data_IF_502987571165
#
_entry.id   IF_502987571165
#
_cell.length_a   1.000
_cell.length_b   1.000
_cell.length_c   1.000
_cell.angle_alpha   90.00
_cell.angle_beta   90.00
_cell.angle_gamma   90.00
#
_symmetry.space_group_name_H-M   'P 1'
#
loop_
_entity.id
_entity.type
_entity.pdbx_description
1 polymer ?
#
# COMPACT_ATOMS: atom_id res chain seq x y z
N UNK A 1 4.64 0.84 -18.55
CA UNK A 1 5.43 1.84 -18.11
C UNK A 1 4.69 2.51 -17.11
N UNK A 2 5.03 3.07 -15.77
CA UNK A 2 4.62 3.50 -14.46
C UNK A 2 5.19 5.58 -14.85
N UNK A 3 4.81 6.14 -14.17
CA UNK A 3 4.88 7.55 -14.44
C UNK A 3 4.14 8.60 -13.36
N UNK A 4 5.10 9.16 -12.88
CA UNK A 4 4.59 10.02 -11.10
C UNK A 4 4.88 11.21 -11.59
N UNK A 5 3.71 12.42 -11.03
CA UNK A 5 3.95 13.40 -10.57
C UNK A 5 3.87 13.46 -9.07
N UNK A 6 4.74 14.11 -8.72
CA UNK A 6 4.38 14.55 -7.04
C UNK A 6 5.11 16.16 -6.47
N UNK A 7 4.02 16.68 -5.91
CA UNK A 7 3.68 17.89 -5.73
C UNK A 7 4.01 18.43 -4.58
N UNK A 8 4.64 18.94 -4.21
CA UNK A 8 4.78 19.64 -2.50
C UNK A 8 4.90 21.29 -2.50
N UNK A 9 3.93 21.70 -1.76
CA UNK A 9 3.99 23.01 -2.11
C UNK A 9 4.28 23.51 -0.85
N UNK A 10 5.09 24.83 -0.36
CA UNK A 10 4.98 25.41 0.52
C UNK A 10 5.03 26.92 1.19
N UNK A 11 5.71 27.62 -0.23
CA UNK A 11 6.18 29.03 -0.22
C UNK A 11 4.82 29.42 -1.02
N UNK A 12 3.73 29.64 -0.39
CA UNK A 12 2.11 30.16 -0.41
C UNK A 12 2.45 31.34 0.09
N UNK A 13 2.73 33.17 -0.57
CA UNK A 13 2.56 34.26 -0.44
C UNK A 13 1.79 34.39 0.94
N UNK A 14 2.25 34.90 2.34
CA UNK A 14 1.25 35.30 3.45
C UNK A 14 0.74 33.82 3.70
N UNK A 15 0.99 32.65 3.75
CA UNK A 15 0.54 31.16 3.89
C UNK A 15 0.97 30.00 3.93
N UNK A 16 2.36 30.41 4.60
CA UNK A 16 3.52 29.41 4.15
C UNK A 16 3.03 28.10 4.67
N UNK A 17 3.52 27.17 4.20
CA UNK A 17 3.34 25.29 4.84
C UNK A 17 4.89 25.56 4.99
N UNK A 18 5.09 24.18 6.26
CA UNK A 18 6.51 23.75 7.24
C UNK A 18 6.55 22.57 6.26
N UNK A 19 6.12 21.88 5.67
CA UNK A 19 6.44 19.91 5.76
C UNK A 19 6.01 19.56 4.16
N UNK A 20 5.06 20.02 3.59
CA UNK A 20 4.42 19.80 2.22
C UNK A 20 5.46 19.47 1.08
N UNK A 21 6.74 19.83 1.15
CA UNK A 21 8.23 19.56 0.24
C UNK A 21 8.99 18.34 0.76
N UNK A 22 8.61 18.17 2.10
CA UNK A 22 9.34 17.15 2.79
C UNK A 22 8.65 15.66 2.50
N UNK A 23 7.04 16.14 2.55
CA UNK A 23 5.87 15.19 2.36
C UNK A 23 6.26 14.62 1.15
N UNK A 24 6.80 15.50 -0.32
CA UNK A 24 6.44 15.00 -1.85
C UNK A 24 8.15 14.32 -2.13
N UNK A 25 9.25 14.88 -1.00
CA UNK A 25 10.68 14.41 -0.96
C UNK A 25 10.45 12.46 -0.87
N UNK A 26 10.26 12.55 0.36
CA UNK A 26 9.90 11.24 0.88
C UNK A 26 8.79 10.29 0.00
N UNK A 27 7.50 10.82 -0.43
CA UNK A 27 7.01 10.26 -1.46
C UNK A 27 7.34 9.76 -2.80
N UNK A 28 8.39 10.42 -3.42
CA UNK A 28 9.31 10.55 -4.70
C UNK A 28 10.19 8.97 -4.22
N UNK A 29 10.99 9.32 -3.00
CA UNK A 29 12.55 8.53 -2.67
C UNK A 29 11.06 6.99 -2.83
N UNK A 30 10.36 6.95 -2.04
CA UNK A 30 9.39 5.31 -2.10
C UNK A 30 8.75 5.05 -3.26
N UNK A 31 8.61 6.14 -4.40
CA UNK A 31 7.55 5.39 -5.05
C UNK A 31 8.59 5.19 -6.89
N UNK A 32 10.11 6.47 -6.95
CA UNK A 32 11.26 5.76 -7.53
C UNK A 32 11.34 4.12 -7.74
N UNK A 33 11.49 3.36 -6.68
CA UNK A 33 12.10 2.00 -6.00
C UNK A 33 11.02 1.50 -5.68
N UNK A 34 10.95 0.06 -6.01
CA UNK A 34 10.76 -0.80 -5.15
C UNK A 34 11.31 -1.08 -4.10
N UNK A 35 11.07 -2.33 -2.82
CA UNK A 35 12.03 -2.15 -2.06
C UNK A 35 13.39 -3.13 -1.60
N UNK A 36 13.12 -3.63 -2.76
CA UNK A 36 14.72 -4.96 -3.39
C UNK A 36 15.87 -3.08 -3.72
N UNK A 37 15.09 -2.04 -4.17
CA UNK A 37 15.87 -1.33 -4.66
C UNK A 37 15.93 -1.04 -6.34
N UNK A 38 15.15 -1.50 -6.97
CA UNK A 38 14.64 -1.78 -8.53
C UNK A 38 13.94 -0.86 -9.19
N UNK A 39 14.48 0.08 -9.98
CA UNK A 39 13.33 1.41 -10.23
C UNK A 39 12.09 0.67 -10.58
N UNK A 40 11.01 1.42 -10.32
CA UNK A 40 9.77 1.41 -9.97
C UNK A 40 8.95 2.23 -11.01
N UNK A 41 8.89 3.98 -10.49
CA UNK A 41 8.51 4.82 -11.37
C UNK A 41 9.29 6.19 -11.89
N UNK A 42 8.92 6.79 -13.29
CA UNK A 42 9.51 7.59 -13.17
C UNK A 42 8.90 8.97 -13.39
N UNK A 43 9.64 9.64 -11.92
CA UNK A 43 8.95 10.50 -11.17
C UNK A 43 9.47 12.10 -11.71
N UNK A 44 8.38 12.66 -11.65
CA UNK A 44 8.72 14.30 -11.89
C UNK A 44 8.17 15.18 -11.16
N UNK A 45 9.18 15.47 -10.00
CA UNK A 45 8.70 16.31 -8.85
C UNK A 45 8.34 18.02 -8.77
N UNK A 46 7.51 18.09 -7.93
CA UNK A 46 7.21 19.94 -8.25
C UNK A 46 7.20 20.43 -6.44
N UNK A 47 8.20 21.15 -6.53
CA UNK A 47 8.57 21.41 -4.84
C UNK A 47 8.80 22.64 -4.43
N UNK A 48 8.36 22.94 -3.66
CA UNK A 48 8.18 24.36 -2.72
C UNK A 48 7.20 25.45 -3.85
N UNK A 49 7.44 25.50 -5.11
CA UNK A 49 6.49 26.67 -5.47
C UNK A 49 6.09 26.03 -6.78
N UNK A 50 5.06 26.96 -7.24
CA UNK A 50 4.45 25.88 -8.56
C UNK A 50 3.59 27.31 -9.28
N UNK A 51 3.81 27.22 -10.48
CA UNK A 51 2.03 28.03 -11.23
C UNK A 51 1.83 27.55 -11.70
N UNK A 52 -0.37 28.31 -11.53
CA UNK A 52 -1.00 27.34 -12.09
C UNK A 52 -0.64 26.81 -13.79
N UNK A 53 -0.24 27.33 -14.57
CA UNK A 53 0.11 27.06 -16.09
C UNK A 53 1.29 26.17 -15.68
N UNK A 54 1.97 25.83 -14.93
CA UNK A 54 3.24 24.69 -14.82
C UNK A 54 2.62 23.50 -14.44
N UNK A 55 1.33 23.78 -13.25
CA UNK A 55 0.61 23.00 -12.50
C UNK A 55 -0.04 21.91 -13.27
N UNK A 56 -0.78 22.61 -14.37
CA UNK A 56 -2.09 21.96 -14.96
C UNK A 56 -1.13 21.54 -16.38
N UNK A 57 -0.04 22.17 -16.93
CA UNK A 57 0.80 21.54 -17.92
C UNK A 57 1.74 20.18 -17.44
N UNK A 58 2.04 19.74 -16.40
CA UNK A 58 2.48 18.90 -15.80
C UNK A 58 1.64 17.64 -15.38
N UNK A 59 0.15 18.21 -14.80
CA UNK A 59 -0.77 17.47 -15.12
C UNK A 59 -1.16 16.78 -16.50
N UNK A 60 -1.71 17.37 -17.22
CA UNK A 60 -1.46 17.25 -18.81
C UNK A 60 -0.51 16.23 -19.32
N UNK A 61 0.69 16.54 -18.90
CA UNK A 61 1.83 15.41 -19.55
C UNK A 61 1.67 14.15 -18.56
N UNK A 62 1.61 14.33 -17.54
CA UNK A 62 1.09 12.76 -16.77
C UNK A 62 -0.12 12.08 -17.22
N UNK A 63 -0.90 12.67 -17.96
CA UNK A 63 -2.17 12.13 -18.53
C UNK A 63 -2.36 11.63 -19.89
N UNK A 64 -1.14 12.38 -20.87
CA UNK A 64 -1.47 12.64 -22.00
C UNK A 64 -1.12 11.15 -22.67
N UNK A 65 0.11 10.13 -21.87
CA UNK A 65 0.21 8.29 -22.52
C UNK A 65 -0.97 7.51 -22.26
N UNK A 66 -0.34 6.08 -22.84
CA UNK A 66 -1.12 4.90 -22.54
C UNK A 66 -0.44 4.42 -21.19
N UNK A 67 0.46 5.09 -20.52
CA UNK A 67 0.96 4.09 -19.18
C UNK A 67 -0.02 2.96 -18.73
N UNK A 68 0.80 2.37 -17.63
CA UNK A 68 0.45 1.36 -16.71
C UNK A 68 -0.44 1.81 -15.89
N UNK A 69 0.35 3.07 -14.87
CA UNK A 69 0.11 3.61 -13.65
C UNK A 69 0.45 5.17 -14.64
N UNK A 70 -0.56 5.97 -14.08
CA UNK A 70 -0.15 7.51 -14.16
C UNK A 70 -0.58 7.71 -12.32
N UNK A 71 0.33 7.95 -11.34
CA UNK A 71 0.52 8.88 -10.18
C UNK A 71 0.71 9.89 -10.06
N UNK A 72 -0.32 10.49 -9.10
CA UNK A 72 -0.37 12.08 -8.85
C UNK A 72 -0.65 11.92 -7.86
N UNK A 73 0.60 12.68 -6.68
CA UNK A 73 0.30 12.79 -5.10
C UNK A 73 0.50 14.40 -5.45
N UNK A 74 -0.09 15.34 -4.13
CA UNK A 74 -0.05 16.14 -4.22
C UNK A 74 -0.15 16.74 -2.88
N UNK A 75 0.11 17.60 -2.09
CA UNK A 75 0.46 17.98 -0.77
C UNK A 75 0.73 19.59 -0.67
N UNK A 76 -0.36 20.27 -0.20
CA UNK A 76 -0.44 22.03 -0.23
C UNK A 76 -1.73 22.44 0.42
N UNK A 77 -1.86 23.73 -0.01
CA UNK A 77 -3.52 24.14 0.13
C UNK A 77 -4.48 23.89 -0.79
N UNK A 78 -5.52 23.64 -0.15
CA UNK A 78 -6.84 23.55 -1.47
C UNK A 78 -8.06 24.34 -1.20
N UNK A 79 -8.59 25.05 -2.22
CA UNK A 79 -10.27 25.89 -1.44
C UNK A 79 -10.89 25.38 -1.75
N UNK A 80 -12.27 26.00 -0.87
CA UNK A 80 -13.62 25.22 -1.04
C UNK A 80 -14.30 26.35 -1.60
N UNK A 81 -13.86 26.53 -3.25
CA UNK A 81 -14.78 27.08 -4.08
C UNK A 81 -14.94 25.83 -5.45
N UNK A 82 -16.44 26.49 -6.03
CA UNK A 82 -16.64 25.39 -7.28
C UNK A 82 -15.81 24.35 -7.09
N UNK A 83 -16.03 23.46 -6.33
CA UNK A 83 -15.80 22.08 -6.48
C UNK A 83 -14.60 21.59 -6.12
N UNK A 84 -13.91 22.58 -5.36
CA UNK A 84 -12.34 22.27 -5.03
C UNK A 84 -11.09 22.65 -6.09
N UNK A 85 -10.25 23.38 -5.55
CA UNK A 85 -8.81 23.80 -6.25
C UNK A 85 -8.17 23.22 -5.49
N UNK A 86 -6.80 22.15 -6.36
CA UNK A 86 -5.22 22.29 -5.55
C UNK A 86 -4.71 23.92 -5.83
N UNK A 87 -4.33 24.55 -4.61
CA UNK A 87 -3.55 25.97 -4.66
C UNK A 87 -1.98 25.64 -5.00
N UNK A 88 -2.00 27.02 -5.92
CA UNK A 88 -0.45 27.13 -6.50
C UNK A 88 0.11 28.29 -5.63
N UNK A 89 1.17 28.22 -5.98
CA UNK A 89 1.90 29.61 -5.02
C UNK A 89 1.83 30.74 -5.70
N UNK A 90 1.20 30.90 -7.32
CA UNK A 90 1.16 32.30 -7.83
C UNK A 90 -0.80 32.44 -7.65
N UNK A 91 -1.10 32.04 -6.27
CA UNK A 91 -2.38 32.69 -5.97
C UNK A 91 -2.47 34.06 -6.19
N UNK A 92 -3.80 34.56 -6.72
CA UNK A 92 -4.05 35.65 -6.29
C UNK A 92 -5.28 36.27 -6.92
N UNK A 93 -6.58 36.90 -6.07
CA UNK A 93 -7.83 37.04 -6.07
C UNK A 93 -8.55 36.24 -6.32
N UNK A 94 -8.98 35.84 -7.12
CA UNK A 94 -9.83 34.36 -7.87
C UNK A 94 -9.08 33.46 -8.38
N UNK A 95 -7.78 34.03 -8.69
CA UNK A 95 -7.02 32.61 -9.52
C UNK A 95 -6.27 31.84 -8.19
N UNK A 96 -7.41 30.55 -7.87
CA UNK A 96 -6.69 29.84 -6.73
C UNK A 96 -5.50 28.67 -7.10
N UNK A 97 -5.72 28.23 -8.07
CA UNK A 97 -4.72 27.03 -8.69
C UNK A 97 -5.83 26.62 -10.18
N UNK A 98 -5.37 25.14 -9.57
CA UNK A 98 -6.13 23.87 -10.63
C UNK A 98 -7.26 23.53 -10.19
N UNK A 99 -8.45 23.64 -10.81
CA UNK A 99 -9.91 22.91 -10.29
C UNK A 99 -9.52 21.37 -10.60
N UNK A 100 -9.77 20.68 -8.89
CA UNK A 100 -10.08 19.32 -9.04
C UNK A 100 -10.84 18.49 -9.96
N UNK A 101 -12.03 19.08 -10.14
CA UNK A 101 -12.52 18.56 -11.17
C UNK A 101 -12.00 18.80 -12.60
N UNK A 102 -11.41 19.38 -13.49
CA UNK A 102 -10.32 19.87 -14.06
C UNK A 102 -8.92 18.93 -14.13
N UNK A 103 -8.68 18.51 -13.06
CA UNK A 103 -7.68 17.00 -12.74
C UNK A 103 -8.17 15.99 -13.06
N UNK A 104 -9.89 15.45 -12.17
CA UNK A 104 -10.49 14.54 -12.63
C UNK A 104 -10.62 14.42 -14.53
N UNK A 105 -10.86 15.25 -15.02
CA UNK A 105 -11.18 15.46 -16.29
C UNK A 105 -10.21 15.00 -16.84
N UNK A 106 -9.11 15.21 -17.19
CA UNK A 106 -8.10 14.60 -17.61
C UNK A 106 -7.57 13.85 -17.16
N UNK A 107 -7.58 13.13 -15.87
CA UNK A 107 -7.29 11.46 -15.83
C UNK A 107 -8.62 10.73 -16.37
N UNK A 108 -10.06 11.34 -16.59
CA UNK A 108 -10.80 10.61 -17.52
C UNK A 108 -10.97 10.22 -18.48
N UNK A 109 -10.05 11.25 -19.46
CA UNK A 109 -9.75 11.74 -20.54
C UNK A 109 -8.49 10.63 -20.85
N UNK A 110 -8.11 10.16 -19.97
CA UNK A 110 -6.38 9.61 -20.38
C UNK A 110 -6.14 7.75 -20.39
N UNK A 111 -5.59 7.98 -21.38
CA UNK A 111 -5.13 6.09 -22.20
C UNK A 111 -4.57 4.98 -21.56
N UNK A 112 -4.12 5.97 -19.91
CA UNK A 112 -3.44 5.27 -18.76
C UNK A 112 -4.50 4.08 -18.08
N UNK A 113 -4.05 2.78 -18.57
CA UNK A 113 -4.67 1.73 -17.71
C UNK A 113 -5.31 2.11 -16.35
N UNK A 114 -4.38 3.10 -15.30
CA UNK A 114 -4.64 3.03 -14.00
C UNK A 114 -4.15 4.34 -13.77
N UNK A 115 -5.27 5.27 -13.03
CA UNK A 115 -4.76 6.67 -12.99
C UNK A 115 -4.98 6.67 -10.95
N UNK A 116 -3.85 7.18 -10.22
CA UNK A 116 -3.94 7.17 -9.04
C UNK A 116 -3.79 8.26 -8.51
N UNK A 117 -4.55 9.15 -7.49
CA UNK A 117 -4.49 10.73 -7.51
C UNK A 117 -4.69 10.26 -5.91
N UNK A 118 -3.95 10.70 -5.52
CA UNK A 118 -3.37 10.80 -3.72
C UNK A 118 -3.60 12.42 -3.68
N UNK A 119 -4.53 13.20 -2.82
CA UNK A 119 -4.32 14.42 -2.59
C UNK A 119 -4.51 14.74 -1.18
N UNK A 120 -3.09 14.71 0.13
CA UNK A 120 -3.03 15.87 1.28
C UNK A 120 -3.27 17.32 1.34
N UNK A 121 -4.47 17.26 0.78
CA UNK A 121 -4.60 19.44 0.94
C UNK A 121 -6.33 19.41 1.63
N UNK A 122 -6.39 20.25 2.53
CA UNK A 122 -8.07 20.83 2.92
C UNK A 122 -8.89 21.13 1.44
N UNK A 123 -10.27 20.06 2.00
CA UNK A 123 -11.00 20.22 1.02
C UNK A 123 -10.80 18.81 -0.03
N UNK A 124 -9.80 18.52 0.03
CA UNK A 124 -9.28 17.74 -0.77
C UNK A 124 -10.73 16.18 -0.89
N UNK A 125 -11.12 15.86 0.17
CA UNK A 125 -12.51 14.98 -0.03
C UNK A 125 -13.29 15.54 -0.69
N UNK A 126 -13.80 16.68 -0.90
CA UNK A 126 -14.66 17.44 -1.54
C UNK A 126 -14.86 17.07 -3.18
N UNK A 127 -13.40 16.76 -3.96
CA UNK A 127 -13.73 16.17 -4.80
C UNK A 127 -14.51 14.93 -5.36
N UNK A 128 -14.63 13.79 -4.30
CA UNK A 128 -14.82 13.17 -3.80
C UNK A 128 -16.41 13.00 -4.10
N UNK A 129 -16.78 14.22 -2.96
CA UNK A 129 -18.29 14.64 -3.46
C UNK A 129 -18.85 15.30 -4.52
N UNK A 130 -17.74 16.18 -5.25
CA UNK A 130 -18.39 16.99 -6.59
C UNK A 130 -18.58 15.86 -7.54
N UNK A 131 -18.09 13.98 -7.20
CA UNK A 131 -18.20 13.03 -8.24
C UNK A 131 -19.51 12.95 -7.91
N UNK A 132 -20.55 12.81 -6.68
CA UNK A 132 -21.72 12.57 -6.68
C UNK A 132 -22.61 13.66 -7.08
N UNK A 133 -22.23 14.74 -7.17
CA UNK A 133 -23.62 15.77 -7.08
C UNK A 133 -23.30 16.52 -8.15
N UNK A 134 -22.51 16.05 -9.04
CA UNK A 134 -22.61 16.43 -10.22
C UNK A 134 -23.35 14.84 -11.18
N UNK A 135 -24.30 15.13 -11.90
CA UNK A 135 -24.85 13.77 -12.71
C UNK A 135 -24.01 13.85 -13.67
N UNK A 136 -23.09 13.85 -13.93
CA UNK A 136 -22.25 13.61 -15.36
C UNK A 136 -20.94 13.56 -14.94
N UNK A 137 -20.58 13.22 -13.68
CA UNK A 137 -19.45 13.29 -13.35
C UNK A 137 -19.11 11.56 -13.14
N UNK A 138 -19.01 10.70 -14.16
CA UNK A 138 -18.61 9.01 -13.57
C UNK A 138 -17.08 9.14 -13.64
N UNK A 139 -16.96 8.51 -12.39
CA UNK A 139 -15.42 8.34 -11.89
C UNK A 139 -14.91 7.47 -13.86
N UNK A 140 -13.86 7.84 -14.22
CA UNK A 140 -13.49 6.70 -15.58
C UNK A 140 -12.99 5.58 -15.13
N UNK A 141 -12.76 4.58 -16.26
CA UNK A 141 -12.42 3.15 -15.88
C UNK A 141 -10.72 3.49 -15.52
N UNK A 142 -10.23 3.02 -14.59
CA UNK A 142 -8.94 2.72 -14.24
C UNK A 142 -8.21 3.91 -13.32
N UNK A 143 -9.37 4.90 -12.79
CA UNK A 143 -9.28 5.61 -11.65
C UNK A 143 -9.70 5.48 -10.60
N UNK A 144 -8.68 5.80 -9.50
CA UNK A 144 -8.69 5.79 -8.00
C UNK A 144 -8.37 6.94 -7.35
N UNK A 145 -8.94 7.84 -5.95
CA UNK A 145 -8.77 8.39 -5.62
C UNK A 145 -8.80 8.43 -4.40
N UNK A 146 -7.70 8.83 -3.39
CA UNK A 146 -7.32 8.71 -1.82
C UNK A 146 -7.28 9.99 -1.72
N UNK A 147 -8.28 10.41 -0.87
CA UNK A 147 -8.34 12.11 -0.58
C UNK A 147 -8.08 12.17 0.82
N UNK A 148 -7.25 13.15 1.49
CA UNK A 148 -7.24 13.79 3.06
C UNK A 148 -8.43 14.43 3.23
N UNK A 149 -9.14 13.90 4.45
CA UNK A 149 -10.32 14.80 5.17
C UNK A 149 -9.96 15.76 6.63
N UNK A 150 -10.34 17.20 6.12
CA UNK A 150 -10.09 18.15 6.91
C UNK A 150 -8.55 18.16 7.66
N UNK A 151 -8.06 19.59 7.98
CA UNK A 151 -6.65 19.92 8.32
C UNK A 151 -5.94 18.92 9.35
N UNK A 152 -6.29 17.79 9.00
CA UNK A 152 -4.57 17.09 9.38
C UNK A 152 -3.72 17.72 9.97
N UNK A 153 -3.53 18.68 10.04
CA UNK A 153 -2.53 19.91 10.65
C UNK A 153 -2.27 20.29 12.35
N UNK A 154 -3.60 19.96 12.64
CA UNK A 154 -3.77 20.54 14.05
C UNK A 154 -3.30 19.05 15.68
N UNK A 155 -1.86 19.30 15.62
CA UNK A 155 -2.00 19.17 16.79
C UNK A 155 -0.31 19.27 17.17
N UNK A 156 -0.11 20.44 18.29
CA UNK A 156 1.59 20.97 18.56
C UNK A 156 2.13 19.60 18.62
N UNK A 157 1.78 18.34 18.95
CA UNK A 157 2.28 16.80 19.29
C UNK A 157 3.55 16.74 17.92
N UNK A 158 3.17 16.88 16.36
CA UNK A 158 3.35 16.66 15.51
C UNK A 158 4.71 17.23 14.91
N UNK A 159 5.26 18.39 15.59
CA UNK A 159 6.79 18.80 14.89
C UNK A 159 7.99 17.56 14.63
N UNK A 160 7.93 16.98 15.51
CA UNK A 160 8.68 16.03 15.02
C UNK A 160 8.72 14.92 13.79
N UNK A 161 7.60 14.63 13.12
CA UNK A 161 7.51 13.63 12.34
C UNK A 161 7.91 14.40 11.07
N UNK A 162 7.84 15.50 10.93
CA UNK A 162 8.80 16.78 9.70
C UNK A 162 7.50 16.35 8.33
N UNK A 163 6.38 15.74 8.76
CA UNK A 163 5.28 15.71 7.57
C UNK A 163 3.83 15.60 8.25
N UNK A 164 2.90 15.75 6.97
CA UNK A 164 1.37 15.65 7.94
C UNK A 164 0.87 14.19 8.50
N UNK A 165 -0.20 13.95 9.07
CA UNK A 165 -0.35 12.60 9.12
C UNK A 165 -0.43 11.78 8.30
N UNK A 166 -1.46 12.31 7.80
CA UNK A 166 -2.18 11.33 6.43
C UNK A 166 -0.87 10.97 5.33
N UNK A 167 0.04 12.24 5.24
CA UNK A 167 1.38 11.39 4.61
C UNK A 167 2.17 10.68 5.20
N UNK A 168 2.53 10.48 6.81
CA UNK A 168 3.51 10.22 7.31
C UNK A 168 2.76 8.42 7.19
N UNK A 169 1.49 8.21 7.50
CA UNK A 169 0.44 7.06 7.39
C UNK A 169 0.97 6.20 5.61
N UNK A 170 0.50 7.29 4.82
CA UNK A 170 1.39 6.47 3.70
C UNK A 170 2.38 6.14 3.58
N UNK A 171 3.58 7.16 4.17
CA UNK A 171 4.96 6.73 4.09
C UNK A 171 5.40 5.28 4.75
N UNK A 172 4.81 4.74 5.70
CA UNK A 172 4.55 3.70 6.54
C UNK A 172 4.13 2.69 5.72
N UNK A 173 2.98 2.69 5.48
CA UNK A 173 2.44 2.11 4.25
C UNK A 173 3.13 1.23 3.32
N UNK A 174 4.02 2.51 2.43
CA UNK A 174 4.60 2.47 1.80
C UNK A 174 6.04 1.51 1.90
N UNK A 175 6.82 1.56 2.96
CA UNK A 175 7.50 1.30 3.68
C UNK A 175 7.01 -0.11 3.86
N UNK A 176 6.00 -1.18 4.19
CA UNK A 176 5.51 -2.17 3.97
C UNK A 176 4.30 -2.24 5.07
N UNK A 177 3.98 -1.20 5.81
CA UNK A 177 2.68 -1.62 6.60
C UNK A 177 1.74 -2.10 5.89
N UNK A 178 1.76 -1.42 4.44
CA UNK A 178 0.17 -1.88 3.83
C UNK A 178 0.35 -3.38 2.91
N UNK A 179 1.80 -3.99 2.79
CA UNK A 179 2.00 -4.77 2.00
C UNK A 179 1.72 -6.40 2.29
N UNK A 180 1.24 -7.25 0.93
CA UNK A 180 -0.09 -8.69 1.24
C UNK A 180 1.54 -9.49 1.66
N UNK A 181 1.49 -10.67 1.80
CA UNK A 181 2.10 -11.59 1.93
C UNK A 181 3.74 -11.94 0.67
N UNK A 182 2.74 -11.36 -0.40
CA UNK A 182 3.64 -11.57 -1.66
C UNK A 182 4.50 -10.23 -1.52
N UNK A 183 4.12 -9.00 -0.77
CA UNK A 183 5.37 -7.71 -0.51
C UNK A 183 4.59 -6.92 -1.81
N UNK A 184 3.01 -6.98 -1.75
CA UNK A 184 2.64 -5.81 -3.06
C UNK A 184 1.73 -4.91 -2.08
N UNK A 185 1.93 -3.83 -2.47
CA UNK A 185 1.50 -2.52 -1.47
C UNK A 185 0.56 -1.86 -2.78
N UNK A 186 -0.56 -2.07 -2.54
CA UNK A 186 -1.73 -1.20 -3.50
C UNK A 186 -2.45 -0.29 -2.88
N UNK A 187 -3.18 0.36 -4.19
CA UNK A 187 -4.35 1.82 -3.70
C UNK A 187 -5.11 1.01 -2.28
N UNK A 188 -5.85 0.30 -2.74
CA UNK A 188 -6.69 -0.17 -1.69
C UNK A 188 -6.14 -1.26 0.03
N UNK A 189 -4.75 -1.23 -0.18
CA UNK A 189 -4.32 -1.77 0.72
C UNK A 189 -3.56 -0.83 1.92
N UNK A 190 -2.88 0.21 0.87
CA UNK A 190 -2.74 1.67 1.32
C UNK A 190 -4.08 2.18 2.19
N UNK A 191 -5.15 2.88 1.64
CA UNK A 191 -5.92 2.97 2.02
C UNK A 191 -6.47 2.13 3.46
N UNK A 192 -6.68 0.66 3.92
CA UNK A 192 -6.79 -0.13 4.61
C UNK A 192 -6.16 0.02 5.51
N UNK A 193 -4.73 0.29 5.38
CA UNK A 193 -3.88 0.73 6.35
C UNK A 193 -3.81 1.74 7.17
N UNK A 194 -4.74 2.94 6.27
CA UNK A 194 -4.14 4.57 6.79
C UNK A 194 -5.89 4.36 7.68
N UNK A 195 -6.54 3.67 6.48
CA UNK A 195 -8.00 3.70 7.86
C UNK A 195 -7.86 2.81 9.04
N UNK A 196 -7.29 1.78 9.37
CA UNK A 196 -6.92 1.12 10.70
C UNK A 196 -6.13 2.10 11.57
N UNK A 197 -4.71 2.55 10.85
CA UNK A 197 -4.54 3.60 11.92
C UNK A 197 -4.86 4.96 12.45
N UNK A 198 -6.26 4.87 12.34
CA UNK A 198 -6.76 6.10 12.55
C UNK A 198 -7.94 5.71 13.96
N UNK A 199 -8.18 6.64 15.04
CA UNK A 199 -8.95 6.63 16.19
C UNK A 199 -10.34 6.54 15.46
N UNK A 200 -11.49 6.53 16.39
CA UNK A 200 -12.96 6.20 16.58
C UNK A 200 -13.36 7.74 16.01
N UNK A 201 -12.62 8.89 16.63
CA UNK A 201 -13.50 10.49 16.17
C UNK A 201 -12.34 11.00 15.42
N UNK A 202 -11.12 10.30 14.76
CA UNK A 202 -10.48 10.97 13.19
C UNK A 202 -11.36 11.00 12.55
N UNK A 203 -11.73 11.86 11.47
CA UNK A 203 -12.30 11.96 9.71
C UNK A 203 -11.10 10.72 9.29
N UNK A 204 -11.85 9.66 8.59
CA UNK A 204 -11.39 9.03 7.18
C UNK A 204 -10.70 9.79 6.29
N UNK A 205 -10.21 9.16 5.44
CA UNK A 205 -9.88 10.04 4.07
C UNK A 205 -10.89 9.30 3.49
N UNK A 206 -11.32 10.18 2.10
CA UNK A 206 -12.26 9.55 0.95
C UNK A 206 -11.16 8.59 0.20
N UNK A 207 -11.62 7.48 -0.25
CA UNK A 207 -11.32 6.42 -0.98
C UNK A 207 -12.51 6.24 -2.03
N UNK A 208 -12.13 6.46 -3.34
CA UNK A 208 -13.29 6.47 -4.61
C UNK A 208 -12.18 5.68 -5.74
N UNK A 209 -13.16 4.40 -6.26
CA UNK A 209 -12.16 3.84 -7.77
C UNK A 209 -13.08 3.29 -8.56
N UNK A 210 -13.16 3.18 -10.06
CA UNK A 210 -13.89 2.68 -10.79
C UNK A 210 -12.14 1.66 -11.76
N UNK A 211 -11.89 0.56 -10.91
CA UNK A 211 -10.80 -0.21 -11.84
C UNK A 211 -11.52 -1.87 -11.91
N UNK A 212 -10.99 -2.76 -12.74
CA UNK A 212 -11.36 -3.90 -12.95
C UNK A 212 -9.85 -4.64 -11.66
N UNK A 213 -9.10 -4.29 -12.08
CA UNK A 213 -7.98 -4.77 -10.91
C UNK A 213 -7.15 -3.77 -10.34
N UNK A 214 -6.53 -4.09 -9.19
CA UNK A 214 -5.36 -3.31 -8.62
C UNK A 214 -3.93 -3.54 -9.40
N UNK A 215 -3.41 -2.70 -9.54
CA UNK A 215 -1.52 -2.63 -9.65
C UNK A 215 -1.34 -2.39 -8.83
N UNK A 216 -0.01 -2.79 -7.88
CA UNK A 216 0.74 -2.78 -6.66
C UNK A 216 1.53 -1.32 -7.49
N UNK A 217 1.40 -0.17 -6.43
CA UNK A 217 2.22 1.11 -6.63
C UNK A 217 3.65 0.98 -6.50
N UNK A 218 4.08 -0.56 -4.64
CA UNK A 218 5.26 -0.51 -5.02
C UNK A 218 5.27 -2.10 -4.86
N UNK A 219 6.10 -2.92 -4.99
CA UNK A 219 6.36 -4.34 -4.53
C UNK A 219 7.77 -4.39 -3.35
N UNK A 220 7.79 -4.95 -2.28
CA UNK A 220 8.63 -5.46 -1.31
C UNK A 220 9.44 -6.84 -1.27
N UNK A 221 10.15 -6.79 -0.12
CA UNK A 221 10.12 -8.14 0.05
C UNK A 221 9.27 -8.91 0.03
N UNK A 222 8.41 -10.14 -0.37
CA UNK A 222 7.85 -11.42 -0.03
C UNK A 222 7.86 -11.63 1.14
N UNK A 223 7.34 -11.53 2.24
CA UNK A 223 6.63 -12.93 3.20
C UNK A 223 7.22 -14.01 3.23
N UNK A 224 6.44 -13.80 2.27
CA UNK A 224 6.90 -16.10 1.75
C UNK A 224 7.04 -15.59 -0.03
N UNK A 225 7.89 -16.14 -0.23
CA UNK A 225 8.44 -16.45 -1.67
C UNK A 225 7.45 -16.79 -2.85
N UNK A 226 6.87 -16.57 -3.73
CA UNK A 226 5.55 -17.12 -4.86
C UNK A 226 6.18 -19.08 -4.88
N UNK A 227 7.43 -19.09 -5.09
CA UNK A 227 8.00 -20.70 -5.10
C UNK A 227 7.79 -21.56 -4.12
N UNK A 228 7.31 -20.83 -2.35
CA UNK A 228 6.85 -21.44 -1.52
C UNK A 228 6.02 -21.47 -1.08
N UNK A 229 5.20 -20.40 -1.79
CA UNK A 229 3.43 -20.46 -1.80
C UNK A 229 2.97 -21.24 -2.38
N UNK A 230 3.42 -21.46 -3.66
CA UNK A 230 3.08 -23.16 -4.90
C UNK A 230 3.25 -24.12 -4.32
N UNK A 231 4.11 -24.55 -2.82
CA UNK A 231 4.19 -25.59 -2.23
C UNK A 231 3.05 -25.57 -1.08
N UNK A 232 1.72 -24.52 -1.17
CA UNK A 232 0.84 -25.35 0.53
C UNK A 232 0.24 -26.12 -0.15
N UNK A 233 -0.10 -26.30 -1.26
CA UNK A 233 -1.26 -27.14 -2.00
C UNK A 233 -0.46 -29.11 -1.99
N UNK A 234 0.92 -28.70 -1.77
CA UNK A 234 1.55 -30.20 -1.61
C UNK A 234 1.52 -30.71 -0.04
N UNK A 235 1.47 -29.87 0.12
CA UNK A 235 1.47 -30.41 1.77
C UNK A 235 0.30 -30.60 2.72
N UNK A 236 -0.94 -29.51 1.99
CA UNK A 236 -2.18 -30.20 2.25
C UNK A 236 -2.69 -30.80 1.02
N UNK A 237 -2.99 -32.03 0.97
CA UNK A 237 -3.94 -32.68 -0.49
C UNK A 237 -5.38 -31.96 -0.18
N UNK A 238 -5.92 -31.92 0.76
CA UNK A 238 -7.44 -31.17 1.04
C UNK A 238 -7.19 -29.73 2.03
N UNK A 239 -8.20 -29.06 1.78
CA UNK A 239 -8.46 -28.39 2.88
C UNK A 239 -8.11 -28.18 3.86
N UNK A 240 -8.82 -29.89 4.67
CA UNK A 240 -9.15 -30.06 6.09
C UNK A 240 -8.40 -30.75 6.41
N UNK A 241 -7.54 -31.58 6.33
CA UNK A 241 -6.25 -31.87 6.30
C UNK A 241 -5.24 -31.65 7.29
N UNK A 242 -5.44 -32.05 8.44
CA UNK A 242 -4.19 -31.59 9.31
C UNK A 242 -2.68 -32.53 8.95
N UNK A 243 -1.47 -31.64 8.96
CA UNK A 243 -0.07 -32.27 8.59
C UNK A 243 0.32 -33.19 9.60
N UNK A 244 0.64 -34.44 9.66
CA UNK A 244 1.09 -34.68 10.69
C UNK A 244 2.92 -34.48 11.11
N UNK A 245 3.43 -34.14 12.07
CA UNK A 245 4.85 -33.74 12.50
C UNK A 245 4.93 -34.65 13.92
N UNK A 246 6.44 -34.97 13.49
CA UNK A 246 7.13 -35.82 14.64
C UNK A 246 8.42 -35.07 14.76
N UNK A 247 9.14 -35.39 16.01
CA UNK A 247 10.50 -34.72 16.33
C UNK A 247 11.49 -34.95 15.27
N UNK A 248 11.25 -35.50 14.54
CA UNK A 248 12.35 -35.32 12.86
C UNK A 248 11.80 -34.03 12.47
N UNK A 249 11.12 -33.61 12.46
CA UNK A 249 11.20 -31.95 11.70
C UNK A 249 11.96 -31.08 12.44
N UNK A 250 12.17 -30.77 13.75
CA UNK A 250 12.37 -29.95 14.25
C UNK A 250 14.03 -30.00 14.61
N UNK A 251 14.91 -28.80 13.83
CA UNK A 251 16.34 -29.27 13.67
C UNK A 251 17.53 -29.46 14.78
N UNK A 252 17.25 -28.86 15.89
CA UNK A 252 17.78 -29.42 16.68
C UNK A 252 17.60 -30.47 17.88
N UNK A 253 16.94 -30.99 17.54
CA UNK A 253 16.53 -32.29 17.95
C UNK A 253 17.91 -33.87 17.57
N UNK A 254 18.88 -33.25 17.92
CA UNK A 254 19.74 -34.07 17.28
C UNK A 254 21.05 -34.18 18.32
N UNK A 255 21.77 -35.22 18.15
CA UNK A 255 22.47 -36.10 19.35
C UNK A 255 24.09 -35.19 19.41
N UNK A 256 24.06 -34.11 18.54
CA UNK A 256 25.64 -33.17 18.62
C UNK A 256 25.16 -31.55 19.25
N UNK A 257 23.37 -31.63 19.89
CA UNK A 257 23.02 -30.38 20.65
C UNK A 257 22.70 -30.61 21.91
N UNK A 258 23.14 -29.89 22.52
CA UNK A 258 22.75 -29.95 24.24
C UNK A 258 21.03 -29.70 24.51
N UNK A 259 20.53 -30.88 24.09
CA UNK A 259 18.57 -30.76 24.70
C UNK A 259 18.71 -31.87 25.55
N UNK A 260 17.53 -32.39 25.35
CA UNK A 260 16.93 -33.65 25.98
C UNK A 260 16.49 -34.41 24.28
N UNK A 261 17.09 -35.25 23.80
CA UNK A 261 17.26 -35.75 22.56
C UNK A 261 15.71 -36.79 22.36
N UNK A 262 14.92 -36.62 21.84
CA UNK A 262 13.93 -37.96 21.39
C UNK A 262 13.53 -38.43 20.07
N UNK A 263 13.85 -39.53 19.90
CA UNK A 263 13.66 -40.54 18.98
C UNK A 263 11.91 -40.24 18.42
N UNK A 264 12.01 -39.87 16.65
CA UNK A 264 12.54 -40.11 15.78
C UNK A 264 13.50 -38.29 15.70
N UNK A 265 14.99 -38.86 15.57
CA UNK A 265 15.88 -37.14 15.40
C UNK A 265 15.50 -36.70 13.94
N UNK A 266 16.01 -35.50 14.11
CA UNK A 266 16.20 -34.60 13.07
C UNK A 266 16.51 -35.51 11.33
N UNK A 267 15.66 -35.07 10.87
CA UNK A 267 15.69 -35.72 9.50
C UNK A 267 16.16 -34.26 8.47
N UNK A 268 16.70 -34.18 7.80
CA UNK A 268 16.87 -33.43 6.46
C UNK A 268 15.88 -32.81 5.50
N UNK A 269 14.84 -33.89 5.24
CA UNK A 269 13.99 -33.59 4.42
C UNK A 269 13.36 -32.86 5.53
N UNK A 270 12.36 -33.77 6.49
CA UNK A 270 11.46 -33.35 7.08
C UNK A 270 12.29 -31.92 7.58
N UNK A 271 13.35 -31.31 8.07
CA UNK A 271 13.52 -30.18 8.88
C UNK A 271 12.97 -29.14 7.52
N UNK A 272 13.33 -29.71 6.09
CA UNK A 272 12.79 -28.39 4.87
C UNK A 272 11.55 -28.31 4.96
N UNK A 273 10.49 -29.06 5.29
CA UNK A 273 9.60 -29.17 5.38
C UNK A 273 9.10 -28.02 6.79
N UNK A 274 9.43 -28.27 7.30
CA UNK A 274 8.80 -27.63 8.81
C UNK A 274 9.36 -26.05 8.68
N UNK A 275 10.80 -25.67 8.26
CA UNK A 275 11.33 -24.59 8.17
C UNK A 275 9.86 -23.89 7.30
N UNK A 276 9.35 -24.55 5.95
CA UNK A 276 8.37 -23.99 5.29
C UNK A 276 7.14 -23.82 5.79
N UNK A 277 6.79 -24.72 7.06
CA UNK A 277 5.10 -24.70 7.51
C UNK A 277 5.21 -23.52 8.55
N UNK A 278 7.05 -23.38 9.27
CA UNK A 278 7.03 -22.11 10.32
C UNK A 278 6.55 -20.92 9.63
N UNK A 279 6.89 -21.03 8.29
CA UNK A 279 7.25 -19.86 7.30
C UNK A 279 6.00 -19.49 7.08
N UNK A 280 5.19 -20.38 6.84
CA UNK A 280 3.56 -20.18 6.54
C UNK A 280 2.63 -19.70 8.14
N UNK A 281 3.33 -20.10 9.18
CA UNK A 281 2.38 -19.98 10.17
C UNK A 281 2.58 -18.49 10.63
N UNK A 282 4.05 -18.14 10.15
CA UNK A 282 4.47 -16.93 10.65
C UNK A 282 3.92 -15.79 10.25
N UNK A 283 2.94 -16.21 9.00
CA UNK A 283 2.04 -15.11 7.97
C UNK A 283 0.53 -15.26 8.49
N UNK A 284 0.36 -16.39 9.42
CA UNK A 284 -0.71 -16.81 9.54
C UNK A 284 -1.73 -17.52 8.49
N UNK A 285 -1.08 -18.35 7.72
CA UNK A 285 -1.62 -19.46 6.72
C UNK A 285 -1.46 -20.90 7.32
N UNK A 286 -1.00 -21.12 8.25
CA UNK A 286 -0.81 -22.17 8.76
C UNK A 286 -0.94 -22.14 10.70
N UNK A 287 -1.98 -23.45 11.43
CA UNK A 287 -1.64 -23.42 12.82
C UNK A 287 -1.51 -24.45 13.70
N UNK A 288 -0.57 -24.55 14.35
CA UNK A 288 -0.83 -25.73 15.01
C UNK A 288 -2.22 -26.49 15.54
N UNK A 289 -1.89 -27.89 15.78
CA UNK A 289 -2.99 -28.37 16.56
C UNK A 289 -2.93 -28.70 17.68
N UNK A 290 -3.81 -28.94 19.05
CA UNK A 290 -3.83 -29.33 20.44
C UNK A 290 -2.27 -28.42 21.27
N UNK A 291 -1.76 -27.14 20.63
CA UNK A 291 -0.76 -26.75 20.88
C UNK A 291 -0.49 -25.47 20.72
N UNK A 292 0.06 -24.69 21.30
CA UNK A 292 0.44 -23.18 20.77
C UNK A 292 1.51 -22.66 19.77
N UNK A 293 2.71 -23.63 19.67
CA UNK A 293 3.65 -23.02 18.87
C UNK A 293 3.87 -24.77 18.47
N UNK A 294 4.50 -24.14 17.22
CA UNK A 294 5.14 -25.50 15.58
C UNK A 294 6.29 -26.01 16.28
N UNK A 295 7.16 -25.71 17.02
CA UNK A 295 8.22 -26.44 17.72
C UNK A 295 7.34 -27.81 18.60
N UNK A 296 6.12 -27.45 19.57
CA UNK A 296 5.95 -28.07 20.57
C UNK A 296 4.93 -29.41 18.76
N UNK A 297 4.38 -28.81 18.19
CA UNK A 297 3.50 -29.67 17.38
C UNK A 297 4.43 -30.71 16.67
N UNK A 298 5.88 -30.33 16.33
CA UNK A 298 6.74 -31.61 16.00
C UNK A 298 7.15 -32.22 17.35
N UNK A 299 7.47 -31.88 18.21
CA UNK A 299 8.27 -32.31 19.48
C UNK A 299 6.95 -33.70 20.28
N UNK A 300 6.14 -33.25 19.90
CA UNK A 300 4.80 -33.73 20.75
C UNK A 300 4.16 -34.74 19.68
N UNK A 301 4.59 -35.24 18.58
CA UNK A 301 3.64 -35.85 17.90
C UNK A 301 2.15 -35.37 17.39
N UNK A 302 2.26 -34.19 16.84
CA UNK A 302 1.03 -33.36 16.69
C UNK A 302 1.13 -33.13 15.22
N UNK A 303 0.16 -32.24 15.06
CA UNK A 303 -0.06 -31.70 13.60
C UNK A 303 -0.34 -30.21 13.15
N UNK A 304 -0.28 -29.62 12.29
CA UNK A 304 -0.36 -28.14 11.65
C UNK A 304 -1.62 -28.92 10.62
N UNK A 305 -2.50 -27.14 10.71
CA UNK A 305 -3.69 -27.34 9.17
C UNK A 305 -3.48 -25.95 9.06
N UNK A 306 -4.74 -25.94 7.75
CA UNK A 306 -4.66 -24.18 7.02
C UNK A 306 -5.79 -23.75 7.90
N UNK A 307 -5.77 -22.36 8.11
CA UNK A 307 -6.37 -21.34 8.94
C UNK A 307 -7.20 -21.10 7.54
N UNK A 308 -8.09 -20.50 7.96
CA UNK A 308 -9.08 -19.42 6.83
C UNK A 308 -8.39 -18.71 5.84
N UNK A 309 -6.88 -18.11 6.18
CA UNK A 309 -5.94 -17.43 5.36
C UNK A 309 -5.44 -18.39 4.35
N UNK A 310 -4.75 -19.12 4.90
CA UNK A 310 -4.20 -20.41 4.74
C UNK A 310 -4.78 -20.91 3.63
N UNK A 311 -6.85 -21.27 3.36
CA UNK A 311 -7.51 -22.01 2.37
C UNK A 311 -7.70 -21.20 1.65
N UNK A 312 -7.06 -19.84 1.62
CA UNK A 312 -7.54 -18.79 0.13
C UNK A 312 -6.18 -19.44 -0.53
N UNK A 313 -4.97 -19.48 -0.08
CA UNK A 313 -3.53 -19.21 -0.60
C UNK A 313 -3.58 -20.81 -0.95
N UNK A 314 -4.02 -21.45 -0.34
CA UNK A 314 -4.16 -22.97 -0.66
C UNK A 314 -4.94 -23.23 -2.28
N UNK A 315 -5.98 -22.39 -2.16
CA UNK A 315 -6.73 -22.58 -3.52
C UNK A 315 -5.68 -21.73 -4.46
N UNK A 316 -5.07 -20.92 -4.25
CA UNK A 316 -4.11 -20.47 -5.53
C UNK A 316 -3.17 -20.60 -6.04
N UNK A 317 -2.35 -22.06 -4.90
CA UNK A 317 -1.30 -22.46 -4.75
C UNK A 317 -2.08 -24.09 -5.91
N UNK A 318 -3.43 -24.90 -5.70
CA UNK A 318 -3.98 -25.69 -6.26
C UNK A 318 -4.03 -25.14 -7.61
N UNK A 319 -5.01 -23.94 -8.00
CA UNK A 319 -5.21 -23.64 -9.06
C UNK A 319 -4.19 -22.67 -10.07
N UNK A 320 -2.72 -22.81 -9.37
CA UNK A 320 -2.03 -22.43 -10.12
C UNK A 320 -1.86 -20.83 -10.55
N UNK A 321 -2.43 -20.06 -9.93
CA UNK A 321 -2.47 -18.76 -9.30
C UNK A 321 -2.08 -17.68 -9.25
N UNK A 322 -0.80 -17.80 -8.70
CA UNK A 322 0.39 -17.18 -8.41
C UNK A 322 1.49 -16.43 -9.02
#
# INVERSE_FOLDING_TARGET
MKKALIVGLNNYPGRELEWCNNDAIAMKELIESNGDGSPNFEVVPIIDNCSKNNLISAIGKLFADDADIAFLYFSGHGADIDGGYLCTTDFSGSNYGVKMTDVLEMANKSRCKNKVIILDCCFAAKMGESILLNNNSVLGEGVTIIAASQSWQTSEEKRSLQHGIFTELLIQGLKGGAADIGGNITPASLYSFVDQSLGAWQQRPVFKTNISQFLPLRTIQAKVPKSILRKLSTYFENPTDEFKLDPSYEYTNALNIEHQVIEPYADAEHVNVFKELQLFESVGLVEPVGTEHMYFAAMENKSCKLTALGLHYWKLSKDRRF
#
